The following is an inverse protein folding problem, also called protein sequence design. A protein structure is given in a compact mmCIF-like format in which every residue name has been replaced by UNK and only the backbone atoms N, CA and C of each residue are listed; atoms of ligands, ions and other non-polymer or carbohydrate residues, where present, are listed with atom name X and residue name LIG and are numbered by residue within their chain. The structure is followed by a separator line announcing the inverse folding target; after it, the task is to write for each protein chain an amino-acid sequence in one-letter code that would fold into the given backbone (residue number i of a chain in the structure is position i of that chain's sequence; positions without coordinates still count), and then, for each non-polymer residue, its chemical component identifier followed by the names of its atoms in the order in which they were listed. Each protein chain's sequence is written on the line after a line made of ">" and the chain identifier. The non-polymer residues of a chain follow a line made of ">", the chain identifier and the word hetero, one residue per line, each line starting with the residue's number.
data_IF_664565521212
#
_entry.id   IF_664565521212
#
_cell.length_a   1.000
_cell.length_b   1.000
_cell.length_c   1.000
_cell.angle_alpha   90.00
_cell.angle_beta   90.00
_cell.angle_gamma   90.00
#
_symmetry.space_group_name_H-M   'P 1'
#
loop_
_entity.id
_entity.type
_entity.pdbx_description
1 polymer ?
#
# COMPACT_ATOMS: atom_id res chain seq x y z
N UNK A 1 -17.90 -18.65 -4.95
CA UNK A 1 -17.66 -18.58 -3.80
C UNK A 1 -18.15 -17.44 -2.72
N UNK A 2 -18.74 -17.43 -1.61
CA UNK A 2 -19.60 -16.52 -1.35
C UNK A 2 -18.77 -15.09 -0.79
N UNK A 3 -17.46 -15.05 -0.68
CA UNK A 3 -16.65 -14.24 -0.44
C UNK A 3 -16.50 -13.46 -2.00
N UNK A 4 -16.92 -12.06 -2.46
CA UNK A 4 -16.36 -11.65 -3.46
C UNK A 4 -14.58 -11.18 -3.38
N UNK A 5 -14.65 -9.84 -2.53
CA UNK A 5 -13.53 -9.53 -2.43
C UNK A 5 -12.94 -8.91 -0.92
N UNK A 6 -11.75 -8.05 -0.17
CA UNK A 6 -12.10 -7.64 0.47
C UNK A 6 -11.66 -6.19 0.78
N UNK A 7 -11.50 -5.52 1.90
CA UNK A 7 -11.17 -3.83 2.43
C UNK A 7 -10.55 -4.52 3.71
N UNK A 8 -9.54 -3.81 3.85
CA UNK A 8 -8.97 -3.67 4.42
C UNK A 8 -8.77 -1.61 5.38
N UNK A 9 -9.47 -1.53 6.33
CA UNK A 9 -10.12 0.03 6.82
C UNK A 9 -8.91 0.21 8.10
N UNK A 10 -8.54 1.19 7.90
CA UNK A 10 -6.98 2.04 8.63
C UNK A 10 -7.35 3.12 9.16
N UNK A 11 -7.22 4.03 10.08
CA UNK A 11 -7.83 5.24 10.37
C UNK A 11 -6.39 6.22 10.01
N UNK A 12 -7.05 7.29 9.19
CA UNK A 12 -5.69 8.20 9.21
C UNK A 12 -6.15 9.81 9.72
N UNK A 13 -5.01 10.20 9.74
CA UNK A 13 -4.69 11.50 10.75
C UNK A 13 -5.54 13.04 9.52
N UNK A 14 -5.07 12.86 8.28
CA UNK A 14 -5.52 13.49 7.40
C UNK A 14 -6.09 13.10 6.13
N UNK A 15 -6.89 12.95 5.71
CA UNK A 15 -7.48 12.21 4.41
C UNK A 15 -7.12 12.98 3.38
N UNK A 16 -6.49 14.35 3.59
CA UNK A 16 -6.42 14.97 2.07
C UNK A 16 -4.92 14.24 1.13
N UNK A 17 -4.16 14.51 2.83
CA UNK A 17 -2.46 13.98 2.81
C UNK A 17 -2.53 12.33 2.44
N UNK A 18 -3.44 11.64 2.96
CA UNK A 18 -3.65 10.07 2.67
C UNK A 18 -4.23 9.91 1.47
N UNK A 19 -5.01 10.78 0.80
CA UNK A 19 -5.12 10.64 -0.34
C UNK A 19 -4.52 11.07 -1.70
N UNK A 20 -3.60 12.14 -1.65
CA UNK A 20 -2.77 12.47 -2.42
C UNK A 20 -1.75 11.66 -2.08
N UNK A 21 -1.12 10.70 -1.35
CA UNK A 21 -0.36 9.59 -1.27
C UNK A 21 -0.75 8.62 -2.06
N UNK A 22 -1.80 7.82 -1.94
CA UNK A 22 -2.22 6.35 -2.20
C UNK A 22 -2.56 6.77 -3.81
N UNK A 23 -3.52 8.04 -4.31
CA UNK A 23 -4.20 8.09 -5.15
C UNK A 23 -2.93 8.52 -6.53
N UNK A 24 -2.33 9.87 -5.99
CA UNK A 24 -1.02 10.68 -6.85
C UNK A 24 0.06 10.11 -6.54
N UNK A 25 0.34 9.81 -5.92
CA UNK A 25 1.99 8.73 -5.60
C UNK A 25 2.04 7.48 -6.16
N UNK A 26 1.54 7.15 -5.30
CA UNK A 26 1.31 5.38 -5.64
C UNK A 26 0.59 5.17 -6.88
N UNK A 27 -0.53 5.59 -6.89
CA UNK A 27 -1.54 5.10 -8.29
C UNK A 27 -2.55 4.67 -8.09
N UNK A 28 -2.63 4.44 -7.00
CA UNK A 28 -4.11 3.75 -6.60
C UNK A 28 -5.99 4.78 -7.05
N UNK A 29 -6.76 4.08 -7.66
CA UNK A 29 -7.73 4.64 -7.73
C UNK A 29 -8.31 4.74 -6.30
N UNK A 30 -9.29 6.13 -6.23
CA UNK A 30 -9.80 5.88 -5.26
C UNK A 30 -11.64 5.28 -6.18
N UNK A 31 -12.26 4.31 -5.56
CA UNK A 31 -13.48 3.79 -5.89
C UNK A 31 -14.72 3.99 -4.98
N UNK A 32 -14.15 4.33 -3.95
CA UNK A 32 -15.89 5.19 -3.32
C UNK A 32 -14.97 5.63 -2.58
N UNK A 33 -16.14 6.63 -1.77
CA UNK A 33 -16.48 7.44 -0.66
C UNK A 33 -17.47 7.57 0.13
N UNK A 34 -17.44 8.06 1.40
CA UNK A 34 -18.04 7.87 2.04
C UNK A 34 -17.87 8.78 3.69
N UNK A 35 -18.78 8.93 4.36
CA UNK A 35 -18.86 10.18 5.83
C UNK A 35 -18.69 11.38 5.31
N UNK A 36 -19.36 11.88 4.27
CA UNK A 36 -19.14 13.03 3.38
C UNK A 36 -17.31 13.36 2.91
N UNK A 37 -16.72 12.36 2.59
CA UNK A 37 -14.99 12.03 2.28
C UNK A 37 -14.25 11.83 2.98
N UNK A 38 -14.52 11.74 3.93
CA UNK A 38 -13.59 11.50 5.13
C UNK A 38 -13.18 9.59 4.97
N UNK A 39 -14.06 9.26 4.58
CA UNK A 39 -12.99 7.81 4.28
C UNK A 39 -13.26 7.90 2.83
N UNK A 40 -11.81 7.15 1.79
CA UNK A 40 -11.63 6.78 0.89
C UNK A 40 -11.47 5.24 1.13
N UNK A 41 -11.74 4.70 0.04
CA UNK A 41 -11.25 3.18 -0.75
C UNK A 41 -10.38 3.50 -2.46
N UNK A 42 -9.71 2.74 -1.79
CA UNK A 42 -8.46 2.74 -3.35
C UNK A 42 -8.29 1.03 -3.73
N UNK A 43 -8.61 1.28 -4.74
CA UNK A 43 -8.07 -0.05 -5.33
C UNK A 43 -6.82 -0.51 -5.68
N UNK A 44 -6.13 -1.69 -4.84
CA UNK A 44 -5.33 -1.99 -5.03
C UNK A 44 -4.96 -3.20 -6.08
N UNK A 45 -6.17 -3.38 -7.30
CA UNK A 45 -5.98 -4.60 -8.13
C UNK A 45 -6.29 -6.04 -7.64
N UNK A 46 -5.91 -6.04 -6.69
CA UNK A 46 -6.39 -7.53 -5.86
C UNK A 46 -7.42 -7.11 -4.77
N UNK A 47 -7.32 -6.11 -4.18
CA UNK A 47 -8.44 -5.89 -2.84
C UNK A 47 -8.63 -4.39 -3.19
N UNK A 48 -9.02 -4.24 -1.68
CA UNK A 48 -8.81 -2.99 -1.49
C UNK A 48 -8.11 -2.40 -0.12
N UNK A 49 -8.19 -0.84 -0.14
CA UNK A 49 -7.56 -0.45 1.18
C UNK A 49 -8.71 0.89 1.63
N UNK A 50 -9.13 1.00 2.57
CA UNK A 50 -9.44 2.12 3.09
C UNK A 50 -9.41 2.97 4.03
N UNK A 51 -9.15 4.10 3.97
CA UNK A 51 -8.63 4.68 5.03
C UNK A 51 -9.55 6.52 5.61
N UNK A 52 -9.68 6.10 6.35
CA UNK A 52 -11.08 7.11 7.17
C UNK A 52 -10.47 8.03 8.44
N UNK A 53 -10.74 9.43 8.84
CA UNK A 53 -10.32 10.07 9.05
C UNK A 53 -10.93 10.44 10.41
N UNK A 54 -11.33 9.42 11.27
CA UNK A 54 -12.04 9.65 11.83
C UNK A 54 -12.84 10.34 12.65
N UNK A 55 -11.97 11.32 13.44
CA UNK A 55 -12.47 12.57 14.20
C UNK A 55 -12.86 12.09 15.52
N UNK A 56 -12.50 11.26 16.47
CA UNK A 56 -12.67 10.34 17.55
C UNK A 56 -11.69 10.24 18.27
N UNK A 57 -10.57 10.84 17.88
CA UNK A 57 -9.33 11.01 18.54
C UNK A 57 -8.85 9.38 18.99
N UNK A 58 -9.00 8.08 18.12
CA UNK A 58 -8.16 7.18 18.08
C UNK A 58 -6.79 7.34 17.58
N UNK A 59 -5.99 6.56 17.94
CA UNK A 59 -4.77 6.39 17.82
C UNK A 59 -4.46 5.54 16.47
N UNK A 60 -3.68 6.66 15.97
CA UNK A 60 -3.27 5.74 14.61
C UNK A 60 -1.73 4.75 14.66
N UNK A 61 -2.63 3.34 14.67
CA UNK A 61 -1.74 2.44 14.68
C UNK A 61 0.03 1.93 13.69
N UNK A 62 0.75 3.30 13.83
CA UNK A 62 1.12 3.17 12.84
C UNK A 62 3.01 2.74 13.26
N UNK A 63 4.09 3.21 12.14
CA UNK A 63 5.29 2.56 12.74
C UNK A 63 5.65 1.48 12.16
N UNK A 64 6.41 0.53 13.04
CA UNK A 64 6.91 -0.41 12.66
C UNK A 64 6.23 -1.82 14.07
N UNK A 65 5.30 -1.28 14.66
CA UNK A 65 4.41 -2.53 15.29
C UNK A 65 3.14 -2.50 15.00
N UNK A 66 2.65 -1.42 13.65
CA UNK A 66 1.62 -1.60 12.93
C UNK A 66 1.35 -2.74 11.76
N UNK A 67 2.10 -3.05 11.68
CA UNK A 67 2.22 -3.88 10.46
C UNK A 67 2.68 -3.65 9.00
N UNK A 68 1.97 -3.95 8.05
CA UNK A 68 2.94 -3.28 6.48
C UNK A 68 1.97 -3.57 5.57
N UNK A 69 1.79 -2.44 4.99
CA UNK A 69 0.70 -2.28 3.50
C UNK A 69 1.61 -2.98 2.32
N UNK A 70 1.03 -3.76 2.10
CA UNK A 70 2.40 -4.43 0.97
C UNK A 70 1.71 -4.66 -0.52
N UNK A 71 2.13 -3.83 -1.25
CA UNK A 71 1.46 -4.47 -3.03
C UNK A 71 3.01 -4.89 -3.79
N UNK A 72 2.41 -5.91 -4.45
CA UNK A 72 3.15 -6.77 -5.01
C UNK A 72 3.09 -6.50 -6.92
N UNK A 73 4.37 -6.48 -7.00
CA UNK A 73 5.12 -5.94 -8.70
C UNK A 73 4.67 -7.00 -9.24
N UNK A 74 4.69 -6.86 -10.12
CA UNK A 74 5.08 -7.81 -11.41
C UNK A 74 6.05 -8.44 -11.57
N UNK A 75 7.15 -8.05 -11.48
CA UNK A 75 8.79 -8.65 -11.71
C UNK A 75 9.75 -7.69 -10.98
N UNK A 76 10.74 -8.02 -10.99
CA UNK A 76 12.33 -7.17 -9.87
C UNK A 76 12.45 -5.66 -10.61
N UNK A 77 12.06 -5.37 -12.16
CA UNK A 77 12.41 -4.39 -12.68
C UNK A 77 11.41 -3.93 -12.22
N UNK A 78 10.12 -4.20 -12.09
CA UNK A 78 9.09 -3.44 -11.76
C UNK A 78 8.87 -2.36 -10.29
N UNK A 79 9.54 -3.37 -9.45
CA UNK A 79 10.08 -3.09 -7.81
C UNK A 79 11.00 -1.85 -8.04
N UNK A 80 12.37 -1.83 -9.24
CA UNK A 80 13.19 -0.65 -9.08
C UNK A 80 12.39 0.50 -9.87
N UNK A 81 11.14 0.52 -10.98
CA UNK A 81 10.76 1.66 -11.24
C UNK A 81 9.60 1.81 -10.46
N UNK A 82 9.30 1.22 -9.06
CA UNK A 82 8.49 2.11 -8.63
C UNK A 82 9.43 2.85 -7.16
N UNK A 83 10.48 2.03 -7.25
CA UNK A 83 11.69 2.53 -6.22
C UNK A 83 11.94 3.97 -6.90
N UNK A 84 12.62 3.99 -8.13
CA UNK A 84 12.91 5.09 -8.89
C UNK A 84 11.85 6.26 -8.92
N UNK A 85 10.50 5.82 -9.27
CA UNK A 85 9.34 6.89 -9.04
C UNK A 85 8.77 7.54 -7.83
N UNK A 86 8.58 6.88 -6.74
CA UNK A 86 8.60 7.08 -5.14
C UNK A 86 10.24 8.14 -4.71
N UNK A 87 10.57 7.63 -5.21
CA UNK A 87 12.52 8.45 -4.41
C UNK A 87 12.22 10.04 -5.31
N UNK A 88 11.44 9.92 -6.46
CA UNK A 88 11.18 11.12 -7.56
C UNK A 88 10.26 11.97 -6.69
N UNK A 89 9.46 11.28 -6.11
CA UNK A 89 8.17 12.25 -5.42
C UNK A 89 8.55 12.58 -4.28
N UNK A 90 9.35 12.21 -3.86
CA UNK A 90 10.52 12.57 -2.37
C UNK A 90 9.98 11.78 -1.23
N UNK A 91 9.46 10.36 -1.71
CA UNK A 91 8.95 9.51 -0.25
C UNK A 91 10.69 9.30 0.37
N UNK A 92 9.94 8.93 1.61
CA UNK A 92 10.90 8.17 2.73
C UNK A 92 11.21 7.13 2.42
N UNK A 93 12.47 6.43 1.89
CA UNK A 93 13.09 5.46 1.58
C UNK A 93 14.42 5.24 1.91
N UNK A 94 14.48 4.19 3.22
CA UNK A 94 15.87 4.17 3.72
C UNK A 94 16.93 3.70 3.44
N UNK A 95 16.24 2.32 2.51
CA UNK A 95 17.06 1.67 1.77
C UNK A 95 16.65 1.03 0.45
N UNK A 96 17.42 0.88 -1.12
CA UNK A 96 17.05 0.18 -2.37
C UNK A 96 16.59 -0.97 -2.09
N UNK A 97 16.07 -1.45 -3.19
CA UNK A 97 15.38 -2.86 -3.27
C UNK A 97 15.86 -4.02 -3.00
N UNK A 98 16.39 -4.45 -2.60
CA UNK A 98 17.00 -6.03 -2.36
C UNK A 98 16.34 -7.10 -1.76
N UNK A 99 17.30 -8.49 -2.29
CA UNK A 99 16.56 -9.38 -1.49
C UNK A 99 16.67 -9.36 -0.01
N UNK A 100 15.41 -9.85 -0.08
CA UNK A 100 15.33 -10.25 1.73
C UNK A 100 15.84 -11.38 2.10
N UNK A 101 16.89 -11.58 3.43
CA UNK A 101 17.39 -12.90 4.33
C UNK A 101 16.60 -13.75 4.34
N UNK A 102 15.04 -13.76 4.74
CA UNK A 102 14.32 -14.40 5.69
C UNK A 102 13.36 -14.67 5.09
N UNK A 103 12.77 -14.21 4.10
CA UNK A 103 11.86 -14.00 3.12
C UNK A 103 11.80 -14.13 2.04
N UNK A 104 11.50 -15.38 0.77
CA UNK A 104 11.58 -15.03 -0.95
C UNK A 104 11.07 -13.79 -1.80
N UNK A 105 11.61 -12.47 -1.08
CA UNK A 105 11.11 -11.22 -2.20
C UNK A 105 12.38 -10.34 -1.70
N UNK A 106 12.13 -9.66 -3.69
CA UNK A 106 12.93 -8.77 -3.69
C UNK A 106 11.74 -7.83 -3.41
N UNK A 107 12.45 -6.73 -2.30
CA UNK A 107 11.56 -5.53 -1.95
C UNK A 107 12.44 -3.89 -1.91
N UNK A 108 11.33 -2.98 -1.55
CA UNK A 108 11.67 -1.69 -1.05
C UNK A 108 10.79 -1.56 0.07
N UNK A 109 10.86 -0.68 1.16
CA UNK A 109 10.12 0.05 1.93
C UNK A 109 10.21 1.30 1.98
N UNK A 110 8.66 1.88 1.87
CA UNK A 110 8.50 3.74 2.04
C UNK A 110 7.84 4.08 3.65
N UNK A 111 7.29 5.02 3.60
CA UNK A 111 6.18 5.38 4.55
C UNK A 111 4.98 6.21 4.08
N UNK A 112 3.55 6.09 4.50
CA UNK A 112 2.70 7.00 3.89
C UNK A 112 2.65 8.45 5.20
N UNK A 113 1.72 8.81 4.77
CA UNK A 113 2.06 10.31 5.80
C UNK A 113 1.79 10.14 7.31
N UNK A 114 1.39 8.87 7.43
CA UNK A 114 1.21 8.46 9.08
C UNK A 114 1.85 7.96 9.72
N UNK A 115 2.76 7.86 8.90
CA UNK A 115 3.87 6.59 9.16
C UNK A 115 3.89 5.27 9.26
N UNK A 116 2.40 4.83 8.42
CA UNK A 116 2.07 3.69 7.78
C UNK A 116 3.75 2.84 6.89
N UNK A 117 4.16 1.66 6.84
CA UNK A 117 4.68 1.25 6.68
C UNK A 117 4.25 0.47 5.16
N UNK A 118 4.75 1.20 4.11
CA UNK A 118 4.48 0.66 2.52
C UNK A 118 5.45 -0.24 1.83
N UNK A 119 4.86 -1.04 1.45
CA UNK A 119 6.27 -2.09 1.19
C UNK A 119 5.70 -2.34 -0.19
N UNK A 120 6.53 -2.26 -1.79
CA UNK A 120 6.75 -2.84 -3.19
C UNK A 120 7.82 -3.78 -3.44
N UNK A 121 6.93 -5.20 -3.82
CA UNK A 121 7.69 -6.13 -3.24
C UNK A 121 7.70 -7.33 -4.81
N UNK A 122 8.44 -7.76 -4.99
CA UNK A 122 8.44 -9.16 -6.10
C UNK A 122 8.34 -10.19 -5.15
N UNK A 123 7.42 -11.18 -4.69
CA UNK A 123 7.54 -12.52 -4.57
C UNK A 123 8.24 -13.56 -5.07
N UNK A 124 9.24 -14.65 -4.78
CA UNK A 124 9.62 -15.45 -5.63
C UNK A 124 8.66 -16.12 -7.06
N UNK A 125 8.32 -15.85 -7.68
CA UNK A 125 7.92 -16.41 -9.06
C UNK A 125 6.86 -17.28 -8.81
N UNK A 126 7.45 -18.93 -7.93
CA UNK A 126 6.70 -19.75 -8.28
C UNK A 126 5.33 -19.31 -6.92
N UNK A 127 5.71 -19.26 -5.70
CA UNK A 127 4.95 -17.90 -4.54
C UNK A 127 4.43 -17.68 -5.05
N UNK A 128 4.47 -16.29 -6.04
CA UNK A 128 3.40 -14.73 -6.42
C UNK A 128 2.24 -15.59 -6.95
N UNK A 129 2.85 -16.49 -8.13
CA UNK A 129 1.73 -17.13 -9.12
C UNK A 129 0.58 -17.87 -8.39
N UNK A 130 1.09 -18.82 -7.39
CA UNK A 130 -0.30 -19.34 -6.30
C UNK A 130 -1.30 -18.43 -5.74
N UNK A 131 -0.54 -17.29 -5.29
CA UNK A 131 -1.33 -16.16 -5.04
C UNK A 131 -2.97 -15.71 -6.47
N UNK A 132 -2.38 -16.15 -7.31
CA UNK A 132 -3.60 -15.67 -8.56
C UNK A 132 -3.06 -14.18 -9.00
N UNK A 133 -3.73 -13.71 -9.58
CA UNK A 133 -3.53 -12.42 -10.85
C UNK A 133 -5.04 -11.49 -10.12
N UNK A 134 -4.68 -10.10 -10.87
CA UNK A 134 -5.30 -9.38 -10.68
C UNK A 134 -6.80 -9.55 -11.20
N UNK A 135 -7.99 -9.68 -10.35
CA UNK A 135 -9.11 -10.10 -10.89
C UNK A 135 -9.45 -8.68 -12.15
N UNK A 136 -9.90 -8.94 -13.09
CA UNK A 136 -10.64 -8.10 -14.16
C UNK A 136 -12.50 -8.04 -14.05
#
# INVERSE_FOLDING_TARGET
>A
MAIENCVTFLPCSDIKKTTHFYRDIVGLPVVQEQAGGMLKIFDTGYGYWGFCQYGDGRPIPSGDVGGCLSLNCHDEADVDRQYARMTEKGCVIKEPPKRQEKFPVYAFFTRDPDDYKVEFQRIQLEDQQLMGGRKE
#
